data_IF_375751193766
#
_entry.id   IF_375751193766
#
_cell.length_a   1.000
_cell.length_b   1.000
_cell.length_c   1.000
_cell.angle_alpha   90.00
_cell.angle_beta   90.00
_cell.angle_gamma   90.00
#
_symmetry.space_group_name_H-M   'P 1'
#
loop_
_entity.id
_entity.type
_entity.pdbx_description
1 polymer ?
#
# COMPACT_ATOMS: atom_id res chain seq x y z
N UNK A 1 -13.04 -25.96 -13.81
CA UNK A 1 -13.57 -25.01 -13.94
C UNK A 1 -13.67 -23.64 -14.41
N UNK A 2 -14.29 -23.47 -12.83
CA UNK A 2 -14.05 -22.13 -11.66
C UNK A 2 -12.99 -21.34 -11.17
N UNK A 3 -12.56 -22.54 -10.72
CA UNK A 3 -11.14 -21.88 -10.19
C UNK A 3 -9.94 -21.75 -10.88
N UNK A 4 -9.71 -22.82 -12.09
CA UNK A 4 -8.81 -22.22 -12.80
C UNK A 4 -8.90 -21.00 -13.56
N UNK A 5 -10.58 -20.46 -14.16
CA UNK A 5 -10.94 -19.13 -14.71
C UNK A 5 -10.37 -18.04 -13.76
N UNK A 6 -10.90 -18.15 -12.25
CA UNK A 6 -10.72 -17.34 -11.00
C UNK A 6 -8.90 -16.88 -11.59
N UNK A 7 -8.64 -18.29 -11.17
CA UNK A 7 -7.35 -17.86 -11.14
C UNK A 7 -6.47 -17.09 -12.53
N UNK A 8 -6.84 -17.32 -13.29
CA UNK A 8 -6.31 -16.94 -14.95
C UNK A 8 -6.94 -15.58 -14.85
N UNK A 9 -7.86 -15.11 -14.09
CA UNK A 9 -8.67 -13.92 -14.11
C UNK A 9 -7.59 -12.32 -13.45
N UNK A 10 -7.29 -13.68 -11.95
CA UNK A 10 -6.11 -12.80 -11.37
C UNK A 10 -4.83 -12.99 -11.84
N UNK A 11 -4.40 -13.38 -12.59
CA UNK A 11 -3.36 -13.34 -13.17
C UNK A 11 -3.26 -12.48 -14.36
N UNK A 12 -4.61 -12.23 -15.34
CA UNK A 12 -4.45 -11.27 -15.95
C UNK A 12 -4.80 -9.60 -14.80
N UNK A 13 -5.28 -9.53 -13.87
CA UNK A 13 -5.35 -8.75 -13.20
C UNK A 13 -4.10 -8.27 -12.22
N UNK A 14 -2.72 -8.88 -12.75
CA UNK A 14 -1.72 -9.20 -11.53
C UNK A 14 -0.86 -7.73 -11.21
N UNK A 15 -1.16 -6.88 -12.10
CA UNK A 15 -0.59 -5.25 -12.42
C UNK A 15 -1.01 -4.76 -11.50
N UNK A 16 -2.91 -4.67 -11.02
CA UNK A 16 -3.62 -4.38 -10.33
C UNK A 16 -3.09 -5.28 -8.91
N UNK A 17 -2.93 -5.85 -8.97
CA UNK A 17 -2.20 -6.46 -7.32
C UNK A 17 -1.10 -5.82 -7.10
N UNK A 18 -0.15 -5.79 -8.25
CA UNK A 18 1.12 -5.16 -7.76
C UNK A 18 0.86 -3.53 -7.43
N UNK A 19 -0.21 -3.05 -7.85
CA UNK A 19 -0.33 -1.85 -7.95
C UNK A 19 -1.23 -1.75 -6.24
N UNK A 20 -1.98 -2.27 -6.19
CA UNK A 20 -2.56 -2.54 -4.77
C UNK A 20 -2.03 -3.18 -3.49
N UNK A 21 -0.71 -3.65 -3.85
CA UNK A 21 -0.02 -3.92 -2.84
C UNK A 21 1.16 -3.06 -2.47
N UNK A 22 1.82 -2.32 -3.51
CA UNK A 22 2.94 -1.73 -3.61
C UNK A 22 2.60 -0.24 -3.01
N UNK A 23 1.48 0.62 -3.73
CA UNK A 23 0.85 1.50 -4.05
C UNK A 23 0.62 2.74 -2.45
N UNK A 24 -0.32 2.12 -1.99
CA UNK A 24 -0.82 2.52 -0.79
C UNK A 24 0.50 2.81 0.07
N UNK A 25 1.19 1.32 0.39
CA UNK A 25 2.28 1.31 1.24
C UNK A 25 3.82 2.40 1.02
N UNK A 26 3.89 2.40 -0.39
CA UNK A 26 4.88 3.33 -0.45
C UNK A 26 4.60 4.63 -0.40
N UNK A 27 3.24 5.16 -0.49
CA UNK A 27 2.77 6.19 -0.32
C UNK A 27 2.61 6.80 1.39
N UNK A 28 2.45 5.65 1.92
CA UNK A 28 2.58 5.51 3.24
C UNK A 28 3.99 5.83 3.81
N UNK A 29 5.12 5.30 3.16
CA UNK A 29 6.90 5.33 3.56
C UNK A 29 7.29 6.23 2.99
N UNK A 30 6.60 7.12 2.15
CA UNK A 30 6.52 8.58 1.54
C UNK A 30 6.38 9.69 2.81
N UNK A 31 5.32 9.77 3.03
CA UNK A 31 4.79 10.14 4.07
C UNK A 31 5.10 10.30 5.66
N UNK A 32 5.47 9.01 5.89
CA UNK A 32 6.43 8.56 7.09
C UNK A 32 7.95 9.56 7.11
N UNK A 33 8.44 9.63 5.84
CA UNK A 33 9.86 9.93 5.77
C UNK A 33 9.63 11.52 5.92
N UNK A 34 8.49 11.69 5.51
CA UNK A 34 8.68 13.43 5.53
C UNK A 34 8.32 14.22 7.03
N UNK A 35 8.03 13.10 8.29
CA UNK A 35 7.90 13.83 9.73
C UNK A 35 9.11 13.86 10.28
N UNK A 36 10.24 13.40 10.28
CA UNK A 36 11.65 13.77 10.21
C UNK A 36 12.06 15.26 9.78
N UNK A 37 11.42 15.14 8.33
CA UNK A 37 11.89 16.82 7.67
C UNK A 37 10.62 18.28 8.27
N UNK A 38 9.67 17.72 8.81
CA UNK A 38 8.79 18.68 9.64
C UNK A 38 9.21 19.33 10.36
N UNK A 39 10.22 18.65 11.47
CA UNK A 39 10.65 19.18 12.41
C UNK A 39 12.62 20.14 12.08
N UNK A 40 12.31 21.27 13.57
CA UNK A 40 13.49 21.48 13.21
C UNK A 40 14.79 21.63 13.55
N UNK A 41 14.77 20.35 14.35
CA UNK A 41 16.05 19.69 14.88
C UNK A 41 16.49 19.37 14.34
N UNK A 42 16.45 19.05 13.03
CA UNK A 42 17.23 17.88 12.00
C UNK A 42 18.63 18.32 11.76
N UNK A 43 19.47 17.49 11.87
CA UNK A 43 21.04 18.07 11.48
C UNK A 43 20.92 18.36 9.52
N UNK A 44 21.27 19.28 8.90
CA UNK A 44 21.04 20.05 7.78
C UNK A 44 21.70 18.39 6.88
N UNK A 45 22.85 18.14 7.26
CA UNK A 45 23.10 16.62 5.94
C UNK A 45 22.46 15.94 6.38
N UNK A 46 21.73 14.98 7.09
CA UNK A 46 20.73 14.13 7.70
C UNK A 46 19.46 14.55 6.64
N UNK A 47 18.87 16.15 6.85
CA UNK A 47 17.66 16.52 6.36
C UNK A 47 18.01 16.36 4.61
N UNK A 48 19.04 16.52 4.28
CA UNK A 48 19.41 16.55 2.59
C UNK A 48 19.58 15.13 2.00
N UNK A 49 20.16 14.11 2.80
CA UNK A 49 19.76 12.89 2.53
C UNK A 49 18.55 12.19 2.88
N UNK A 50 17.69 12.72 3.92
CA UNK A 50 16.10 11.88 3.56
C UNK A 50 15.69 12.42 2.59
N UNK A 51 15.82 13.70 2.52
CA UNK A 51 15.13 14.63 1.12
C UNK A 51 15.87 13.24 -0.32
N UNK A 52 16.94 13.85 -0.47
CA UNK A 52 17.61 12.84 -1.91
C UNK A 52 16.68 11.29 -2.04
N UNK A 53 16.39 10.65 -0.49
CA UNK A 53 16.29 9.14 -1.16
C UNK A 53 14.61 9.11 -0.69
N UNK A 54 13.69 10.52 -0.41
CA UNK A 54 12.48 9.77 -1.11
C UNK A 54 12.10 9.67 -2.45
N UNK A 55 13.36 9.30 -3.12
CA UNK A 55 12.81 8.76 -4.55
C UNK A 55 12.58 7.71 -4.29
N UNK A 56 13.18 6.70 -3.44
CA UNK A 56 12.83 4.82 -3.20
C UNK A 56 11.23 4.85 -2.85
N UNK A 57 10.52 5.49 -2.24
CA UNK A 57 9.31 4.93 -2.15
C UNK A 57 8.75 5.91 -2.74
N UNK A 58 8.99 6.77 -3.70
CA UNK A 58 8.20 7.67 -4.32
C UNK A 58 8.40 6.14 -5.76
N UNK A 59 9.30 6.07 -6.68
CA UNK A 59 9.76 5.43 -7.48
C UNK A 59 8.53 3.66 -7.06
N UNK A 60 8.71 3.52 -6.42
CA UNK A 60 7.91 2.20 -5.56
C UNK A 60 6.34 2.53 -6.01
N UNK A 61 6.25 3.34 -5.26
CA UNK A 61 4.81 4.08 -5.61
C UNK A 61 4.41 4.19 -7.46
N UNK A 62 5.16 5.05 -7.90
CA UNK A 62 5.57 5.39 -9.25
C UNK A 62 5.32 3.73 -10.26
N UNK A 63 5.65 2.97 -9.75
CA UNK A 63 6.23 1.53 -10.53
C UNK A 63 5.10 0.41 -10.61
N UNK A 64 4.20 0.43 -9.34
CA UNK A 64 2.92 0.26 -9.01
C UNK A 64 1.59 0.85 -9.82
N UNK A 65 1.84 1.84 -10.27
CA UNK A 65 0.64 2.81 -10.84
C UNK A 65 1.09 2.85 -12.30
N UNK A 66 2.00 2.67 -12.47
CA UNK A 66 2.38 2.32 -14.53
C UNK A 66 2.34 0.75 -14.70
N UNK A 67 2.82 -0.27 -13.51
CA UNK A 67 1.82 -1.45 -13.18
C UNK A 67 0.31 -1.77 -14.04
N UNK A 68 -0.26 -0.52 -12.70
CA UNK A 68 -1.97 -0.57 -13.08
C UNK A 68 -2.32 -0.23 -14.48
N UNK A 69 -1.30 0.81 -15.78
CA UNK A 69 -1.51 1.54 -16.51
C UNK A 69 -1.30 0.30 -17.93
N UNK A 70 -0.77 -0.62 -17.91
CA UNK A 70 -0.43 -1.91 -18.59
C UNK A 70 -2.20 -2.34 -18.50
N UNK A 71 -2.15 -2.55 -17.98
CA UNK A 71 -3.63 -2.94 -17.67
C UNK A 71 -4.83 -2.66 -18.69
N UNK A 72 -4.90 -1.48 -18.72
CA UNK A 72 -5.89 -1.06 -19.85
C UNK A 72 -5.86 -1.78 -21.06
N UNK A 73 -6.41 -2.23 -21.70
CA UNK A 73 -6.47 -2.37 -23.08
C UNK A 73 -5.55 -2.21 -24.35
N UNK A 74 -6.31 -0.45 -24.11
CA UNK A 74 -5.72 0.15 -24.85
C UNK A 74 -4.77 1.28 -23.84
N UNK A 75 -3.44 1.61 -23.69
CA UNK A 75 -2.68 2.14 -22.84
C UNK A 75 -2.57 4.25 -23.44
N UNK A 76 -3.07 3.95 -25.00
CA UNK A 76 -3.40 4.87 -25.55
C UNK A 76 -4.19 5.75 -25.14
N UNK A 77 -5.19 4.91 -24.47
CA UNK A 77 -7.00 5.81 -23.62
C UNK A 77 -6.84 6.24 -22.50
N UNK A 78 -5.71 6.15 -21.64
CA UNK A 78 -5.00 5.89 -20.48
C UNK A 78 -5.91 7.23 -19.78
N UNK A 79 -5.32 8.48 -20.71
CA UNK A 79 -5.84 9.54 -20.59
C UNK A 79 -7.53 10.12 -20.53
N UNK A 80 -8.32 9.34 -20.86
CA UNK A 80 -9.91 9.24 -20.93
C UNK A 80 -9.77 8.60 -19.58
N UNK A 81 -9.79 8.00 -18.95
CA UNK A 81 -9.72 7.81 -16.88
C UNK A 81 -10.30 9.14 -16.42
N UNK A 82 -9.60 10.20 -16.78
CA UNK A 82 -9.73 11.52 -16.23
C UNK A 82 -10.82 12.29 -16.23
N UNK A 83 -11.24 11.94 -17.59
CA UNK A 83 -12.86 12.56 -18.06
C UNK A 83 -14.06 12.08 -17.09
N UNK A 84 -13.86 10.91 -16.37
CA UNK A 84 -14.53 10.39 -15.24
C UNK A 84 -14.83 10.58 -14.19
N UNK A 85 -13.72 11.60 -14.09
CA UNK A 85 -13.72 11.90 -12.03
C UNK A 85 -14.32 12.85 -12.30
N UNK A 86 -14.82 12.51 -10.19
CA UNK A 86 -16.17 12.51 -9.84
C UNK A 86 -16.98 11.40 -9.62
N UNK A 87 -17.39 10.85 -10.94
CA UNK A 87 -18.72 9.65 -11.57
C UNK A 87 -17.65 8.81 -11.10
N UNK A 88 -16.55 8.02 -11.69
CA UNK A 88 -15.77 6.70 -11.51
C UNK A 88 -15.31 6.70 -10.30
N UNK A 89 -15.01 5.88 -9.70
CA UNK A 89 -13.89 5.20 -8.54
C UNK A 89 -12.49 5.09 -8.78
N UNK A 90 -12.83 4.21 -10.22
CA UNK A 90 -11.43 4.48 -10.77
C UNK A 90 -10.52 5.63 -11.64
N UNK A 91 -11.48 6.67 -12.18
CA UNK A 91 -11.22 7.64 -12.25
C UNK A 91 -10.30 8.85 -11.23
N UNK A 92 -11.34 8.42 -9.84
CA UNK A 92 -11.04 8.90 -8.69
C UNK A 92 -9.66 8.95 -8.12
N UNK A 93 -9.28 7.58 -8.41
CA UNK A 93 -8.15 6.90 -7.96
C UNK A 93 -6.99 7.71 -8.71
N UNK A 94 -6.95 7.42 -10.35
CA UNK A 94 -5.76 7.96 -10.87
C UNK A 94 -5.88 9.10 -10.92
N UNK A 95 -6.67 9.83 -10.29
CA UNK A 95 -6.60 11.45 -10.51
C UNK A 95 -6.14 11.56 -9.04
N UNK A 96 -5.95 11.09 -7.89
CA UNK A 96 -5.76 11.49 -6.72
C UNK A 96 -4.09 11.06 -6.27
N UNK A 97 -4.01 9.61 -7.53
CA UNK A 97 -2.45 9.34 -7.73
C UNK A 97 -1.93 9.91 -8.58
N UNK A 98 -2.10 10.70 -9.20
CA UNK A 98 -1.30 11.69 -10.11
C UNK A 98 -1.25 13.12 -9.75
N UNK A 99 -1.75 13.47 -8.83
CA UNK A 99 -1.72 15.02 -7.89
C UNK A 99 -0.57 14.71 -6.89
N UNK A 100 -0.60 13.07 -6.11
CA UNK A 100 -0.04 12.61 -5.05
C UNK A 100 1.44 12.95 -5.65
N UNK A 101 2.01 11.65 -6.82
CA UNK A 101 2.55 11.79 -7.42
C UNK A 101 3.85 12.75 -7.84
N UNK A 102 2.51 13.76 -8.63
CA UNK A 102 3.26 14.89 -9.06
C UNK A 102 3.80 15.84 -7.80
N UNK A 103 3.21 16.04 -6.70
CA UNK A 103 3.56 16.83 -5.84
C UNK A 103 4.76 16.57 -4.81
N UNK A 104 4.86 14.72 -4.90
CA UNK A 104 5.93 14.11 -4.98
C UNK A 104 7.67 14.61 -5.25
N UNK A 105 7.22 14.27 -6.41
CA UNK A 105 8.17 14.47 -7.54
C UNK A 105 8.85 15.67 -7.49
N UNK A 106 7.88 16.53 -7.70
CA UNK A 106 8.57 18.13 -7.58
C UNK A 106 9.20 18.56 -6.26
N UNK A 107 8.67 18.05 -5.02
CA UNK A 107 9.20 17.94 -3.69
C UNK A 107 10.74 17.31 -3.58
N UNK A 108 10.57 16.56 -4.76
CA UNK A 108 11.96 15.56 -3.96
C UNK A 108 12.74 16.50 -5.44
N UNK A 109 12.31 16.95 -6.31
CA UNK A 109 13.41 17.86 -7.31
C UNK A 109 14.13 18.66 -6.77
N UNK A 110 12.86 19.23 -6.27
CA UNK A 110 13.56 20.79 -5.27
C UNK A 110 14.50 20.76 -4.44
N UNK A 111 14.25 19.41 -3.51
CA UNK A 111 15.21 18.51 -2.86
C UNK A 111 17.05 19.07 -3.79
N UNK A 112 17.29 19.29 -4.52
CA UNK A 112 18.67 19.48 -5.32
C UNK A 112 18.60 20.84 -5.15
N UNK A 113 18.02 21.97 -5.01
CA UNK A 113 17.93 23.38 -4.83
C UNK A 113 18.73 23.56 -4.00
N UNK A 114 19.41 24.48 -3.56
CA UNK A 114 20.45 24.95 -2.93
C UNK A 114 19.72 25.93 -1.85
N UNK A 115 18.48 26.57 -2.28
CA UNK A 115 17.06 27.56 -1.44
C UNK A 115 16.74 26.65 0.04
N UNK A 116 17.25 26.84 0.97
CA UNK A 116 15.92 26.51 2.05
C UNK A 116 15.51 27.35 2.54
N UNK A 117 13.86 26.86 1.90
CA UNK A 117 12.65 27.88 2.76
C UNK A 117 12.03 26.99 3.48
N UNK A 118 12.10 27.33 4.64
CA UNK A 118 11.17 26.18 5.84
C UNK A 118 9.54 26.19 5.70
N UNK A 119 9.68 27.22 5.65
CA UNK A 119 8.22 27.71 5.64
C UNK A 119 7.58 26.95 4.35
N UNK A 120 8.48 27.52 2.99
CA UNK A 120 7.77 26.63 1.99
C UNK A 120 7.73 24.60 2.16
N UNK A 121 8.89 24.34 2.61
CA UNK A 121 9.13 23.08 2.74
C UNK A 121 7.92 22.36 3.97
N UNK A 122 7.67 23.25 5.04
CA UNK A 122 6.33 23.18 6.15
C UNK A 122 4.86 22.82 4.96
N UNK A 123 5.09 23.63 4.81
CA UNK A 123 3.79 23.78 3.81
C UNK A 123 3.55 22.64 2.39
N UNK A 124 4.30 22.39 2.02
CA UNK A 124 4.70 21.48 0.91
C UNK A 124 4.32 20.36 1.48
N UNK A 125 4.93 19.86 2.67
CA UNK A 125 4.70 18.72 3.10
C UNK A 125 3.24 18.20 3.79
N UNK A 126 2.80 19.52 4.41
CA UNK A 126 1.09 19.42 4.79
C UNK A 126 0.15 19.24 3.58
N UNK A 127 0.52 19.81 2.08
CA UNK A 127 -0.12 19.06 1.11
C UNK A 127 0.14 18.11 0.77
N UNK A 128 1.15 17.68 0.87
CA UNK A 128 1.61 15.82 0.45
C UNK A 128 1.01 15.17 1.22
N UNK A 129 0.96 15.34 2.31
CA UNK A 129 0.26 14.90 3.24
C UNK A 129 -1.28 14.44 2.80
N UNK A 130 -1.41 15.43 2.93
CA UNK A 130 -3.14 15.00 2.37
C UNK A 130 -3.24 14.46 1.32
N UNK A 131 -2.67 15.22 0.41
CA UNK A 131 -2.63 14.36 -1.22
C UNK A 131 -2.54 13.10 -0.91
N UNK A 132 -1.65 12.62 0.19
CA UNK A 132 -1.49 10.68 0.08
C UNK A 132 -2.41 10.20 1.05
N UNK A 133 -2.79 11.27 1.92
CA UNK A 133 -4.13 10.51 2.87
C UNK A 133 -4.92 10.38 1.83
N UNK A 134 -5.35 11.47 0.84
CA UNK A 134 -6.72 11.03 0.00
C UNK A 134 -6.10 9.92 -0.88
N UNK A 135 -5.22 9.95 -1.57
CA UNK A 135 -4.47 8.68 -2.98
C UNK A 135 -4.92 7.31 -1.89
N UNK A 136 -4.77 6.97 -0.46
CA UNK A 136 -4.56 5.63 0.14
C UNK A 136 -6.05 5.46 0.68
N UNK A 137 -6.90 7.04 0.65
CA UNK A 137 -8.77 6.25 0.61
C UNK A 137 -8.80 5.66 -0.54
N UNK A 138 -8.56 6.88 -1.82
CA UNK A 138 -9.25 6.20 -3.09
C UNK A 138 -8.95 5.13 -3.76
N UNK A 139 -7.80 4.91 -3.42
CA UNK A 139 -7.09 3.35 -3.55
C UNK A 139 -7.96 2.08 -2.87
N UNK A 140 -8.20 2.33 -1.63
CA UNK A 140 -9.28 1.48 -0.67
C UNK A 140 -10.47 1.41 -1.17
N UNK A 141 -11.20 2.93 -1.48
CA UNK A 141 -12.66 2.62 -1.83
C UNK A 141 -12.67 2.16 -3.13
N UNK A 142 -11.74 2.29 -4.25
CA UNK A 142 -12.45 1.88 -5.77
C UNK A 142 -12.77 0.32 -6.14
N UNK A 143 -12.37 -0.38 -5.06
CA UNK A 143 -12.94 -1.82 -5.22
C UNK A 143 -13.99 -1.97 -3.80
N UNK A 144 -14.60 -0.72 -3.67
CA UNK A 144 -16.01 -1.39 -2.91
C UNK A 144 -17.31 -0.88 -4.13
N UNK A 145 -17.39 -1.70 -4.66
CA UNK A 145 -18.14 -1.88 -5.96
C UNK A 145 -19.15 -2.51 -6.27
N UNK A 146 -20.52 -2.32 -6.42
CA UNK A 146 -21.99 -2.84 -5.96
C UNK A 146 -22.13 -3.59 -6.55
N UNK A 147 -21.83 -3.72 -8.28
CA UNK A 147 -21.06 -5.24 -9.12
C UNK A 147 -21.21 -5.94 -8.86
N UNK A 148 -20.11 -6.34 -8.29
CA UNK A 148 -19.01 -7.31 -7.71
C UNK A 148 -19.56 -7.59 -5.89
N UNK A 149 -20.12 -8.68 -5.64
CA UNK A 149 -20.84 -8.84 -4.31
C UNK A 149 -19.69 -8.91 -3.37
N UNK A 150 -18.98 -10.15 -3.66
CA UNK A 150 -17.41 -9.93 -2.84
C UNK A 150 -16.83 -8.46 -2.72
N UNK A 151 -16.72 -7.45 -3.14
CA UNK A 151 -15.80 -6.70 -3.41
C UNK A 151 -16.69 -5.76 -2.47
N UNK A 152 -17.92 -5.41 -2.55
CA UNK A 152 -19.14 -4.75 -1.83
C UNK A 152 -19.26 -4.90 -0.13
N UNK A 153 -18.16 -4.81 -0.24
CA UNK A 153 -18.24 -4.66 1.71
C UNK A 153 -17.40 -3.99 1.95
N UNK A 154 -17.76 -3.23 3.30
CA UNK A 154 -17.06 -2.12 3.91
C UNK A 154 -15.36 -3.18 4.63
N UNK A 155 -15.54 -4.68 4.91
CA UNK A 155 -14.08 -5.07 5.17
C UNK A 155 -13.06 -4.98 3.83
N UNK A 156 -13.36 -4.86 2.38
CA UNK A 156 -12.23 -4.84 1.75
C UNK A 156 -12.00 -3.21 1.33
N UNK A 157 -12.72 -1.84 1.80
CA UNK A 157 -11.85 -0.78 1.80
C UNK A 157 -10.80 -0.78 3.31
N UNK A 158 -11.31 -0.86 4.00
CA UNK A 158 -10.56 -1.19 5.60
C UNK A 158 -9.22 -1.80 5.40
N UNK A 159 -9.80 -3.40 4.58
CA UNK A 159 -8.12 -4.32 4.07
C UNK A 159 -7.19 -3.70 3.20
N UNK A 160 -7.65 -3.02 2.73
CA UNK A 160 -6.68 -2.27 1.59
C UNK A 160 -5.72 -1.03 2.74
N UNK A 161 -6.86 -0.35 2.89
CA UNK A 161 -6.03 1.09 3.32
C UNK A 161 -5.52 0.67 4.58
N UNK A 162 -5.64 -0.65 5.76
CA UNK A 162 -5.17 -0.87 6.70
C UNK A 162 -3.63 -1.70 6.04
N UNK A 163 -3.79 -2.82 4.56
CA UNK A 163 -2.29 -3.07 4.43
C UNK A 163 -0.95 -1.85 4.01
N UNK A 164 -1.46 -0.43 3.96
CA UNK A 164 -0.75 0.79 4.02
C UNK A 164 0.23 0.46 5.07
N UNK A 165 -0.75 0.70 5.86
CA UNK A 165 0.30 0.51 7.64
C UNK A 165 1.20 -0.69 7.74
N UNK A 166 0.91 -1.87 7.39
CA UNK A 166 1.61 -3.13 7.44
C UNK A 166 2.99 -3.09 6.92
N UNK A 167 3.35 -2.75 6.08
CA UNK A 167 4.33 -2.61 5.16
C UNK A 167 5.24 -1.35 4.86
N UNK A 168 4.29 0.01 4.75
CA UNK A 168 4.38 1.22 4.63
C UNK A 168 5.67 1.70 5.93
N UNK A 169 5.31 1.37 7.54
CA UNK A 169 6.30 1.71 8.30
C UNK A 169 7.71 1.30 8.19
N UNK A 170 7.79 -0.49 7.96
CA UNK A 170 8.94 -0.63 7.90
C UNK A 170 9.74 -0.46 6.25
N UNK A 171 9.30 -0.01 5.56
CA UNK A 171 9.45 0.21 4.09
C UNK A 171 10.36 1.67 4.62
N UNK A 172 9.70 2.54 5.31
CA UNK A 172 10.06 4.24 5.75
C UNK A 172 11.16 3.34 6.70
N UNK A 173 10.51 2.90 7.52
CA UNK A 173 12.24 2.53 8.34
C UNK A 173 13.70 2.20 7.94
N UNK A 174 13.44 0.98 6.85
CA UNK A 174 14.43 0.78 5.86
C UNK A 174 15.37 2.02 5.14
N UNK A 175 14.45 3.05 4.45
CA UNK A 175 14.92 4.18 3.61
C UNK A 175 16.13 4.78 4.92
N UNK A 176 15.16 5.07 6.22
CA UNK A 176 15.36 6.15 7.12
C UNK A 176 16.77 5.92 7.45
N UNK A 177 16.98 3.94 7.74
CA UNK A 177 17.81 3.72 8.42
C UNK A 177 19.20 3.43 7.69
N UNK A 178 18.70 3.99 6.20
CA UNK A 178 19.68 3.93 5.08
C UNK A 178 20.72 4.70 4.78
N UNK A 179 19.75 6.13 5.32
CA UNK A 179 20.12 7.35 5.57
C UNK A 179 21.12 7.55 6.68
N UNK A 180 21.06 6.62 7.50
CA UNK A 180 22.20 7.11 9.12
C UNK A 180 21.09 7.71 9.74
N UNK A 181 19.57 7.92 9.86
CA UNK A 181 18.81 8.06 10.62
C UNK A 181 18.56 6.71 11.56
N UNK A 182 18.94 6.91 12.82
CA UNK A 182 19.55 6.29 13.62
C UNK A 182 17.97 5.51 14.07
N UNK A 183 17.05 4.26 13.96
CA UNK A 183 16.07 3.53 13.65
C UNK A 183 15.48 3.30 15.50
N UNK A 184 16.90 2.17 16.58
CA UNK A 184 15.87 2.11 17.60
C UNK A 184 16.36 3.02 18.57
N UNK A 185 16.62 4.35 18.78
CA UNK A 185 16.99 5.26 19.76
C UNK A 185 15.79 6.31 19.40
N UNK A 186 15.20 6.47 18.22
CA UNK A 186 14.21 7.29 17.78
C UNK A 186 13.13 7.11 18.18
N UNK A 187 12.05 7.89 18.73
CA UNK A 187 10.97 7.65 19.38
C UNK A 187 9.68 7.36 17.93
N UNK A 188 10.26 8.28 16.88
CA UNK A 188 9.47 7.82 15.55
C UNK A 188 9.57 6.15 15.12
N UNK A 189 10.85 5.89 15.02
CA UNK A 189 11.30 4.03 15.08
C UNK A 189 10.83 3.25 15.57
N UNK A 190 10.52 3.86 17.09
CA UNK A 190 9.58 2.92 18.00
C UNK A 190 7.88 2.78 18.14
N UNK A 191 7.70 4.29 17.09
CA UNK A 191 6.38 4.32 16.68
C UNK A 191 5.82 3.14 15.55
N UNK A 192 6.89 3.25 14.57
CA UNK A 192 6.69 2.36 13.33
C UNK A 192 6.85 1.15 13.87
N UNK A 193 7.65 0.80 14.62
CA UNK A 193 7.71 -0.74 14.90
C UNK A 193 5.90 -0.92 15.64
N UNK A 194 5.56 -0.13 16.65
CA UNK A 194 4.32 -0.31 17.22
C UNK A 194 2.94 -0.37 16.24
N UNK A 195 3.25 0.66 15.15
CA UNK A 195 2.38 0.93 14.34
C UNK A 195 2.17 -0.65 12.98
N UNK A 196 3.03 -1.32 13.04
CA UNK A 196 3.13 -2.45 12.09
C UNK A 196 3.04 -3.23 12.86
N UNK A 197 2.84 -3.72 14.19
CA UNK A 197 2.64 -4.48 15.00
C UNK A 197 1.05 -4.55 14.71
N UNK A 198 0.76 -3.39 15.18
CA UNK A 198 -0.83 -3.38 15.76
C UNK A 198 -1.98 -3.18 14.16
N UNK A 199 -1.36 -2.68 13.29
CA UNK A 199 -1.74 -2.86 11.96
C UNK A 199 -1.42 -4.16 10.95
N UNK A 200 -0.28 -5.21 11.45
CA UNK A 200 -0.80 -6.28 11.20
C UNK A 200 -1.66 -7.27 11.56
N UNK A 201 -2.39 -7.18 13.03
CA UNK A 201 -3.14 -7.83 13.80
C UNK A 201 -4.28 -7.34 13.30
N UNK A 202 -4.17 -5.98 12.67
CA UNK A 202 -5.82 -5.51 12.45
C UNK A 202 -5.95 -5.96 10.96
N UNK A 203 -4.75 -5.88 9.79
CA UNK A 203 -5.10 -6.31 8.80
C UNK A 203 -5.28 -7.86 8.81
N UNK A 204 -5.09 -8.68 9.45
CA UNK A 204 -4.95 -10.25 9.69
C UNK A 204 -6.24 -10.83 10.25
N UNK A 205 -6.93 -9.93 11.09
CA UNK A 205 -8.62 -9.35 11.50
C UNK A 205 -9.44 -9.48 10.36
N UNK A 206 -8.84 -8.64 9.45
CA UNK A 206 -10.32 -7.81 8.32
C UNK A 206 -9.78 -9.38 7.51
N UNK A 207 -8.79 -9.91 7.24
CA UNK A 207 -8.66 -11.25 6.45
C UNK A 207 -9.60 -12.19 6.73
N UNK A 208 -9.54 -12.27 8.13
CA UNK A 208 -10.44 -13.44 8.57
C UNK A 208 -11.80 -13.12 8.39
N UNK A 209 -12.12 -11.65 8.59
CA UNK A 209 -13.91 -11.03 8.21
C UNK A 209 -14.15 -11.65 7.01
N UNK A 210 -12.87 -10.88 5.66
CA UNK A 210 -13.20 -11.50 4.74
C UNK A 210 -13.12 -12.76 4.29
N UNK A 211 -12.68 -13.64 4.39
CA UNK A 211 -12.82 -15.38 4.57
C UNK A 211 -14.29 -15.68 4.77
N UNK A 212 -14.58 -14.96 5.69
CA UNK A 212 -16.11 -15.50 6.43
C UNK A 212 -17.20 -14.53 5.35
N UNK A 213 -16.71 -13.15 5.00
CA UNK A 213 -17.83 -12.61 3.54
C UNK A 213 -17.53 -14.01 1.99
N UNK A 214 -16.59 -14.21 2.09
CA UNK A 214 -16.46 -15.58 1.05
C UNK A 214 -17.53 -16.64 1.07
N UNK A 215 -17.42 -17.29 2.63
CA UNK A 215 -17.98 -18.10 2.86
C UNK A 215 -19.76 -18.06 2.81
N UNK A 216 -19.88 -16.75 2.91
CA UNK A 216 -21.44 -16.55 3.25
C UNK A 216 -22.02 -15.77 2.03
N UNK A 217 -21.30 -15.26 1.01
CA UNK A 217 -21.39 -15.03 -0.24
C UNK A 217 -21.87 -15.86 -1.38
N UNK A 218 -23.03 -15.92 -2.34
CA UNK A 218 -23.28 -16.10 -3.55
C UNK A 218 -23.74 -15.87 -4.47
N UNK A 219 -23.82 -16.29 -5.70
CA UNK A 219 -24.65 -15.51 -7.17
C UNK A 219 -25.01 -16.84 -7.13
N UNK A 220 -26.37 -16.83 -8.26
CA UNK A 220 -27.35 -17.60 -8.93
C UNK A 220 -26.47 -18.86 -9.48
N UNK A 221 -24.92 -18.69 -9.44
CA UNK A 221 -24.10 -20.19 -10.15
C UNK A 221 -23.62 -20.60 -9.49
N UNK A 222 -22.76 -19.69 -8.11
CA UNK A 222 -21.86 -20.61 -7.27
C UNK A 222 -21.58 -20.44 -6.51
N UNK A 223 -21.46 -20.28 -5.01
CA UNK A 223 -20.86 -19.85 -3.98
C UNK A 223 -19.47 -19.06 -4.33
N UNK A 224 -18.70 -17.96 -3.43
CA UNK A 224 -17.81 -17.20 -3.94
C UNK A 224 -16.52 -18.23 -2.98
N UNK A 225 -16.69 -19.00 -1.94
CA UNK A 225 -15.60 -19.73 -1.77
C UNK A 225 -15.26 -20.65 -2.61
N UNK A 226 -15.76 -21.34 -3.57
CA UNK A 226 -15.70 -21.76 -4.87
C UNK A 226 -14.43 -21.28 -5.79
N UNK A 227 -14.48 -20.05 -5.51
CA UNK A 227 -13.49 -19.29 -6.58
C UNK A 227 -12.18 -19.35 -6.27
N UNK A 228 -12.20 -19.65 -4.48
CA UNK A 228 -11.01 -19.45 -3.92
C UNK A 228 -10.67 -20.32 -3.02
N UNK A 229 -11.29 -21.48 -3.16
CA UNK A 229 -11.22 -22.86 -2.15
C UNK A 229 -9.30 -22.76 -1.48
N UNK A 230 -8.58 -22.01 -1.87
CA UNK A 230 -7.26 -22.03 -1.30
C UNK A 230 -7.17 -21.03 -0.68
N UNK A 231 -8.30 -20.07 -0.60
CA UNK A 231 -8.24 -19.02 0.05
C UNK A 231 -7.69 -19.04 2.12
N UNK A 232 -8.31 -20.11 2.65
CA UNK A 232 -7.25 -19.96 3.90
C UNK A 232 -6.56 -21.08 4.04
N UNK A 233 -5.24 -21.58 3.67
CA UNK A 233 -4.22 -22.01 3.27
C UNK A 233 -3.31 -20.68 2.72
N UNK A 234 -3.60 -19.56 1.44
CA UNK A 234 -3.35 -18.61 1.16
C UNK A 234 -3.04 -17.90 2.76
N UNK A 235 -3.97 -17.66 3.15
CA UNK A 235 -4.27 -16.91 4.34
C UNK A 235 -3.39 -17.64 5.53
N UNK A 236 -3.14 -18.68 5.87
CA UNK A 236 -1.93 -19.13 6.71
C UNK A 236 -0.70 -19.04 6.56
N UNK A 237 -0.37 -18.80 5.40
CA UNK A 237 0.96 -18.15 4.62
C UNK A 237 1.36 -16.88 5.13
N UNK A 238 -0.10 -15.72 4.57
CA UNK A 238 0.09 -14.82 4.91
C UNK A 238 0.45 -14.37 6.87
N UNK A 239 -0.24 -15.22 7.19
CA UNK A 239 0.15 -14.90 8.91
C UNK A 239 1.41 -15.33 9.19
N UNK A 240 1.87 -16.23 8.40
CA UNK A 240 3.20 -16.96 8.49
C UNK A 240 4.32 -15.74 8.35
N UNK A 241 4.41 -15.00 6.86
CA UNK A 241 4.45 -13.90 6.69
C UNK A 241 4.81 -12.80 7.17
N UNK A 242 3.56 -12.11 7.77
CA UNK A 242 3.80 -11.26 8.93
C UNK A 242 4.07 -11.40 9.92
N UNK A 243 3.93 -12.77 10.97
CA UNK A 243 4.21 -12.50 12.34
C UNK A 243 6.19 -13.31 11.96
N UNK A 244 6.62 -13.73 11.19
CA UNK A 244 8.10 -13.57 10.91
C UNK A 244 8.70 -11.75 10.57
N UNK A 245 7.80 -11.75 9.69
CA UNK A 245 8.17 -10.09 9.41
C UNK A 245 8.20 -9.13 10.46
N UNK A 246 7.20 -9.05 11.23
CA UNK A 246 7.02 -8.32 12.31
C UNK A 246 7.84 -8.77 13.05
N UNK A 247 8.13 -9.75 14.15
CA UNK A 247 9.06 -10.27 14.73
C UNK A 247 10.63 -10.01 14.59
N UNK A 248 10.84 -10.21 12.78
CA UNK A 248 12.45 -9.78 12.23
C UNK A 248 12.57 -8.05 12.33
N UNK A 249 11.68 -7.47 11.95
CA UNK A 249 11.81 -5.86 11.78
C UNK A 249 11.18 -5.03 12.85
N UNK A 250 9.52 -5.36 13.16
CA UNK A 250 9.37 -3.91 13.79
C UNK A 250 9.58 -4.24 15.49
N UNK A 251 9.20 -5.85 15.90
CA UNK A 251 9.82 -6.08 17.29
C UNK A 251 11.13 -5.29 17.80
N UNK A 252 11.94 -5.91 17.39
CA UNK A 252 13.06 -4.94 17.51
C UNK A 252 13.29 -3.25 17.51
N UNK A 253 12.51 -2.69 16.94
CA UNK A 253 11.91 -1.22 16.84
C UNK A 253 11.29 -0.62 18.05
N UNK A 254 10.00 -1.58 18.54
CA UNK A 254 9.38 -1.89 19.73
C UNK A 254 10.03 -1.87 20.86
N UNK A 255 11.20 -2.50 20.77
CA UNK A 255 12.13 -2.30 22.21
C UNK A 255 13.43 -1.79 22.12
N UNK A 256 13.28 -0.52 20.89
CA UNK A 256 13.75 0.45 21.08
C UNK A 256 15.42 -0.13 20.68
N UNK A 257 15.69 -1.16 20.11
CA UNK A 257 16.66 -1.65 19.51
C UNK A 257 17.12 -1.10 17.83
N UNK A 258 18.35 -1.19 17.76
CA UNK A 258 18.59 -0.76 16.13
C UNK A 258 18.47 -2.48 15.73
N UNK A 259 17.77 -2.68 14.52
CA UNK A 259 17.62 -3.56 13.49
C UNK A 259 18.75 -3.54 12.57
N UNK A 260 19.15 -4.79 12.19
CA UNK A 260 20.43 -4.61 11.06
C UNK A 260 19.67 -4.73 9.63
N UNK A 261 19.87 -3.61 8.59
CA UNK A 261 19.61 -3.22 7.49
C UNK A 261 19.09 -4.53 6.46
N UNK A 262 19.86 -5.35 6.72
CA UNK A 262 19.28 -6.88 6.10
C UNK A 262 17.72 -7.28 6.66
N UNK A 263 18.08 -7.63 8.03
CA UNK A 263 16.40 -7.71 8.60
C UNK A 263 15.26 -6.97 8.24
N UNK A 264 15.37 -5.51 8.35
CA UNK A 264 14.68 -4.64 8.38
C UNK A 264 13.92 -5.30 6.70
N UNK A 265 15.22 -5.21 5.34
CA UNK A 265 14.48 -5.37 4.05
C UNK A 265 14.22 -6.64 4.08
N UNK A 266 14.56 -7.83 4.35
CA UNK A 266 13.81 -8.80 4.54
C UNK A 266 11.94 -9.04 5.06
N UNK A 267 12.21 -8.21 6.27
CA UNK A 267 10.83 -8.04 7.13
C UNK A 267 10.06 -7.59 5.84
N UNK A 268 10.59 -6.14 5.87
CA UNK A 268 9.95 -5.69 5.08
C UNK A 268 9.14 -6.21 3.00
N UNK A 269 10.00 -7.17 2.94
CA UNK A 269 9.41 -7.88 1.84
C UNK A 269 8.57 -9.01 2.36
N UNK A 270 8.63 -9.52 3.05
CA UNK A 270 8.16 -10.98 3.50
C UNK A 270 6.39 -9.95 3.87
N UNK A 271 6.23 -8.91 4.38
CA UNK A 271 5.09 -8.04 4.60
C UNK A 271 4.15 -7.33 3.25
N UNK A 272 5.55 -7.42 2.43
CA UNK A 272 5.12 -6.81 0.93
C UNK A 272 4.25 -8.31 0.20
N UNK A 273 5.66 -9.17 0.56
CA UNK A 273 4.60 -10.79 -0.04
C UNK A 273 3.29 -11.29 0.37
N UNK A 274 3.25 -11.18 1.96
CA UNK A 274 1.84 -11.49 2.38
C UNK A 274 0.46 -10.56 1.93
N UNK A 275 0.84 -9.33 1.99
CA UNK A 275 -0.24 -8.42 1.01
C UNK A 275 -0.32 -8.82 0.11
N UNK A 276 0.33 -9.03 -0.77
CA UNK A 276 0.26 -9.41 -2.44
C UNK A 276 -0.44 -10.59 -2.61
N UNK A 277 -0.03 -11.92 -1.61
CA UNK A 277 -0.71 -13.21 -1.57
C UNK A 277 -2.07 -12.53 -1.50
N UNK A 278 -2.28 -12.22 -0.33
CA UNK A 278 -3.70 -11.89 -0.34
C UNK A 278 -4.60 -10.94 -0.91
N UNK A 279 -4.29 -9.96 -1.58
CA UNK A 279 -4.62 -9.20 -2.81
C UNK A 279 -4.77 -10.24 -4.00
N UNK A 280 -3.90 -11.30 -4.53
CA UNK A 280 -3.87 -12.35 -5.61
C UNK A 280 -5.30 -12.90 -5.09
N UNK A 281 -5.75 -13.37 -4.00
CA UNK A 281 -6.52 -14.22 -3.53
C UNK A 281 -8.15 -13.14 -3.83
N UNK A 282 -7.70 -11.97 -3.51
CA UNK A 282 -8.86 -10.67 -3.67
C UNK A 282 -9.06 -10.99 -5.07
N UNK A 283 -8.11 -10.50 -5.93
CA UNK A 283 -8.74 -10.56 -7.43
C UNK A 283 -9.31 -12.00 -7.71
N UNK A 284 -8.93 -13.27 -7.34
CA UNK A 284 -9.84 -14.37 -7.86
C UNK A 284 -11.01 -14.10 -6.94
N UNK A 285 -11.39 -13.84 -6.54
CA UNK A 285 -12.78 -13.43 -5.87
C UNK A 285 -13.38 -12.57 -6.29
N UNK A 286 -13.02 -12.20 -7.67
CA UNK A 286 -14.04 -11.63 -8.24
C UNK A 286 -15.68 -12.08 -8.83
N UNK A 287 -16.05 -11.49 -8.17
CA UNK A 287 -17.87 -12.50 -8.02
C UNK A 287 -18.87 -11.75 -8.70
N UNK A 288 -19.26 -11.14 -9.66
CA UNK A 288 -20.19 -10.48 -10.22
C UNK A 288 -21.68 -11.13 -9.43
N UNK A 289 -22.46 -9.83 -9.89
CA UNK A 289 -24.22 -10.08 -9.41
C UNK A 289 -24.80 -11.41 -10.14
N UNK A 290 -24.29 -12.48 -11.35
CA UNK A 290 -24.65 -13.16 -11.91
C UNK A 290 -25.05 -13.21 -13.39
N UNK A 291 -25.08 -12.25 -13.88
CA UNK A 291 -25.40 -12.14 -15.21
C UNK A 291 -24.24 -12.53 -16.28
N UNK A 292 -24.45 -13.33 -16.93
CA UNK A 292 -23.45 -14.48 -17.50
C UNK A 292 -23.02 -13.12 -19.14
N UNK A 293 -22.00 -12.99 -19.04
CA UNK A 293 -21.68 -12.26 -20.01
C UNK A 293 -21.00 -13.50 -20.98
#
# INVERSE_FOLDING_TARGET
MGVELAFSNALSEVTLVLFTTLGPASALAYLIMLVPLFGDNLAPELRHKIRKYLWVPLVACMFGLIASATHLGNPGNALYVLSRVGASPLSNEVFAAGFFLAACAIFWLLGFSLREDRRFEKVAIVIIAVLGVVFIARVAFAYNVETIVTWHTPVVPAAIATSAFVAGPLFAACVLRAVGYRAGAQRLCRALGVLTVVAGVAWLALQVAYGFVLSSSSNALMPASALVPQYWPTFAVAVVLVVVGVVMGAWPLVRGHEAPMGRLVISTALLFLAIFLMRFAFYMAHMTVGVAL
#
